data_IF_067893115522
#
_entry.id   IF_067893115522
#
_cell.length_a   1.000
_cell.length_b   1.000
_cell.length_c   1.000
_cell.angle_alpha   90.00
_cell.angle_beta   90.00
_cell.angle_gamma   90.00
#
_symmetry.space_group_name_H-M   'P 1'
#
loop_
_entity.id
_entity.type
_entity.pdbx_description
1 polymer ?
#
# COMPACT_ATOMS: atom_id res chain seq x y z
N UNK A 1 17.11 2.81 11.25
CA UNK A 1 16.70 3.42 10.34
C UNK A 1 15.82 4.82 10.81
N UNK A 2 16.28 5.86 10.39
CA UNK A 2 15.17 7.27 10.36
C UNK A 2 15.07 7.91 9.30
N UNK A 3 13.98 8.04 8.83
CA UNK A 3 13.49 9.09 7.62
C UNK A 3 13.09 10.38 8.00
N UNK A 4 13.65 11.43 7.45
CA UNK A 4 13.73 12.88 8.08
C UNK A 4 13.26 13.45 6.35
N UNK A 5 11.95 14.34 6.57
CA UNK A 5 11.33 14.90 5.56
C UNK A 5 12.29 16.17 5.57
N UNK A 6 12.60 16.82 4.34
CA UNK A 6 12.51 17.79 3.72
C UNK A 6 11.96 18.97 4.24
N UNK A 7 12.52 19.99 5.44
CA UNK A 7 10.92 20.86 5.87
C UNK A 7 10.36 21.61 4.76
N UNK A 8 8.54 21.78 5.28
CA UNK A 8 8.01 22.33 4.71
C UNK A 8 7.51 22.94 6.04
N UNK A 9 6.24 23.59 5.40
CA UNK A 9 5.72 24.43 6.08
C UNK A 9 3.99 23.55 6.53
N UNK A 10 3.90 22.55 5.97
CA UNK A 10 2.81 21.45 6.33
C UNK A 10 2.92 20.20 5.32
N UNK A 11 2.61 19.24 5.72
CA UNK A 11 2.80 17.38 5.35
C UNK A 11 1.87 17.25 4.94
N UNK A 12 1.68 16.37 4.02
CA UNK A 12 0.46 15.09 3.46
C UNK A 12 0.68 13.58 3.92
N UNK A 13 0.37 13.55 4.33
CA UNK A 13 0.88 11.88 4.81
C UNK A 13 -0.83 11.13 4.61
N UNK A 14 -0.50 9.90 3.88
CA UNK A 14 -1.45 9.00 3.15
C UNK A 14 -1.14 7.60 4.11
N UNK A 15 -1.85 7.50 5.26
CA UNK A 15 -1.75 6.14 6.21
C UNK A 15 -2.84 4.99 5.33
N UNK A 16 -2.44 4.10 5.13
CA UNK A 16 -3.32 2.74 4.81
C UNK A 16 -2.94 1.85 5.11
N UNK A 17 -3.76 0.84 6.09
CA UNK A 17 -3.87 -0.25 6.61
C UNK A 17 -4.62 -1.40 6.38
N UNK A 18 -4.12 -2.71 7.05
CA UNK A 18 -5.10 -3.49 6.87
C UNK A 18 -5.67 -3.97 4.81
N UNK A 19 -4.40 -4.17 4.23
CA UNK A 19 -4.46 -4.30 2.49
C UNK A 19 -4.78 -5.67 2.61
N UNK A 20 -4.39 -6.80 3.71
CA UNK A 20 -4.80 -7.99 3.32
C UNK A 20 -4.55 -8.50 1.86
N UNK A 21 -3.64 -8.33 1.54
CA UNK A 21 -3.16 -9.04 0.40
C UNK A 21 -2.42 -10.72 0.44
N UNK A 22 -3.16 -11.05 -1.03
CA UNK A 22 -2.97 -12.50 -0.70
C UNK A 22 -1.88 -12.64 -2.02
N UNK A 23 -1.11 -13.89 -2.15
CA UNK A 23 0.10 -13.92 -3.16
C UNK A 23 -0.64 -13.92 -4.65
N UNK A 24 -1.84 -13.74 -5.38
CA UNK A 24 -2.26 -13.32 -6.65
C UNK A 24 -2.73 -12.08 -6.47
N UNK A 25 -2.76 -11.36 -7.24
CA UNK A 25 -3.35 -10.30 -8.04
C UNK A 25 -5.30 -10.11 -7.92
N UNK A 26 -5.39 -11.54 -8.45
CA UNK A 26 -7.01 -12.19 -8.67
C UNK A 26 -7.66 -12.84 -7.32
N UNK A 27 -6.68 -12.60 -6.32
CA UNK A 27 -6.80 -13.12 -4.85
C UNK A 27 -8.44 -12.63 -4.44
N UNK A 28 -9.36 -13.19 -4.23
CA UNK A 28 -10.30 -12.70 -3.29
C UNK A 28 -10.00 -13.30 -1.68
N UNK A 29 -10.61 -12.28 -1.19
CA UNK A 29 -11.04 -11.83 0.75
C UNK A 29 -11.94 -11.58 0.91
N UNK A 30 -12.15 -12.43 1.63
CA UNK A 30 -13.77 -11.72 2.19
C UNK A 30 -15.14 -11.05 0.67
N UNK A 31 -14.50 -12.03 -0.01
CA UNK A 31 -15.80 -11.52 -1.69
C UNK A 31 -15.34 -10.30 -2.72
N UNK A 32 -13.77 -9.60 -1.83
CA UNK A 32 -13.62 -8.91 -2.57
C UNK A 32 -12.05 -9.15 -3.47
N UNK A 33 -11.47 -8.34 -3.87
CA UNK A 33 -10.10 -8.29 -4.35
C UNK A 33 -9.13 -7.43 -4.03
N UNK A 34 -8.46 -7.66 -3.05
CA UNK A 34 -7.64 -6.74 -2.09
C UNK A 34 -6.32 -5.91 -2.98
N UNK A 35 -5.97 -6.66 -3.55
CA UNK A 35 -5.08 -6.07 -4.93
C UNK A 35 -5.48 -5.15 -6.11
N UNK A 36 -6.37 -5.36 -6.20
CA UNK A 36 -7.18 -4.40 -7.33
C UNK A 36 -7.88 -2.95 -6.53
N UNK A 37 -8.17 -2.75 -5.59
CA UNK A 37 -8.32 -1.93 -4.49
C UNK A 37 -7.30 -1.20 -3.90
N UNK A 38 -6.27 -1.75 -3.61
CA UNK A 38 -4.86 -1.56 -3.50
C UNK A 38 -3.98 -0.35 -4.63
N UNK A 39 -4.31 -1.19 -6.07
CA UNK A 39 -3.68 -0.40 -7.09
C UNK A 39 -4.35 0.37 -8.00
N UNK A 40 -5.70 0.55 -6.95
CA UNK A 40 -6.78 1.83 -7.55
C UNK A 40 -6.16 3.12 -7.00
N UNK A 41 -6.05 2.80 -5.41
CA UNK A 41 -5.99 3.70 -4.11
C UNK A 41 -4.40 4.19 -4.97
N UNK A 42 -3.37 3.64 -5.31
CA UNK A 42 -2.31 3.94 -5.65
C UNK A 42 -1.86 4.78 -6.75
N UNK A 43 -2.71 4.10 -8.14
CA UNK A 43 -3.19 5.13 -9.06
C UNK A 43 -3.45 6.51 -9.16
N UNK A 44 -4.13 6.46 -7.72
CA UNK A 44 -4.76 7.97 -7.45
C UNK A 44 -4.02 9.12 -6.75
N UNK A 45 -3.09 8.22 -5.80
CA UNK A 45 -1.98 8.78 -5.41
C UNK A 45 -0.70 9.12 -5.93
N UNK A 46 -0.35 8.73 -6.38
CA UNK A 46 0.55 9.09 -8.02
C UNK A 46 0.38 10.52 -8.68
N UNK A 47 -1.28 10.77 -8.26
CA UNK A 47 -1.72 12.17 -8.75
C UNK A 47 -1.90 13.13 -7.95
N UNK A 48 -2.35 12.55 -6.95
CA UNK A 48 -2.20 13.55 -5.59
C UNK A 48 -1.10 13.84 -5.09
N UNK A 49 -0.07 13.15 -5.53
CA UNK A 49 1.46 13.16 -4.82
C UNK A 49 1.58 13.87 -3.33
N UNK A 50 0.92 12.96 -2.31
CA UNK A 50 1.42 13.15 -0.88
C UNK A 50 3.09 13.12 -0.70
N UNK A 51 3.26 13.49 0.76
CA UNK A 51 4.61 13.61 1.00
C UNK A 51 5.40 11.97 1.37
N UNK A 52 4.56 11.22 1.81
CA UNK A 52 4.41 10.04 1.92
C UNK A 52 3.14 9.02 2.27
N UNK A 53 3.41 8.05 1.92
CA UNK A 53 2.89 6.81 2.11
C UNK A 53 3.16 6.25 3.34
N UNK A 54 1.97 5.73 4.17
CA UNK A 54 2.72 5.44 5.46
C UNK A 54 1.70 3.44 5.73
N UNK A 55 2.40 2.33 5.70
CA UNK A 55 1.82 1.15 5.93
C UNK A 55 1.85 0.82 7.13
N UNK A 56 0.82 0.72 7.84
CA UNK A 56 0.72 0.60 9.73
C UNK A 56 0.82 -0.75 9.61
N UNK A 57 -0.48 -1.86 8.76
CA UNK A 57 -0.41 -3.44 9.58
C UNK A 57 -1.27 -3.85 8.66
N UNK A 58 -0.65 -5.20 8.51
CA UNK A 58 -1.86 -6.16 7.66
C UNK A 58 -1.80 -6.32 6.49
N UNK A 59 -0.34 -5.91 5.98
CA UNK A 59 -0.40 -5.55 4.83
C UNK A 59 -0.17 -6.82 4.04
N UNK A 60 -0.46 -8.29 4.29
CA UNK A 60 -0.55 -9.47 3.73
C UNK A 60 -1.24 -10.40 4.58
N UNK A 61 -2.52 -11.13 4.22
CA UNK A 61 -3.33 -11.80 4.58
C UNK A 61 -2.37 -13.22 4.91
N UNK A 62 -1.00 -13.86 4.29
CA UNK A 62 -1.16 -15.07 4.12
C UNK A 62 0.33 -14.95 4.37
N UNK A 63 0.83 -13.62 4.62
CA UNK A 63 2.18 -13.14 4.87
C UNK A 63 3.52 -14.19 4.04
N UNK A 64 3.12 -14.63 2.90
CA UNK A 64 3.86 -15.14 2.21
C UNK A 64 5.08 -14.25 1.58
N UNK A 65 6.16 -14.55 0.93
CA UNK A 65 7.43 -13.78 0.28
C UNK A 65 6.73 -13.29 -1.09
N UNK A 66 5.73 -14.27 -1.54
CA UNK A 66 4.43 -13.36 -3.23
C UNK A 66 4.11 -12.54 -2.87
N UNK A 67 3.77 -12.46 -1.57
CA UNK A 67 2.10 -11.37 -1.06
C UNK A 67 3.25 -10.24 -0.70
N UNK A 68 4.09 -10.21 -0.29
CA UNK A 68 4.90 -9.16 -0.29
C UNK A 68 5.71 -8.30 -1.55
N UNK A 69 6.10 -9.30 -2.22
CA UNK A 69 6.20 -8.85 -3.81
C UNK A 69 6.08 -8.43 -4.45
N UNK A 70 4.39 -9.13 -4.23
CA UNK A 70 2.71 -8.05 -4.89
C UNK A 70 3.11 -6.94 -4.68
N UNK A 71 3.10 -6.54 -2.98
CA UNK A 71 2.91 -5.38 -2.33
C UNK A 71 3.83 -4.74 -3.18
N UNK A 72 5.17 -4.69 -2.79
CA UNK A 72 6.17 -4.09 -3.47
C UNK A 72 6.12 -3.75 -4.90
N UNK A 73 5.65 -4.46 -6.10
CA UNK A 73 5.20 -4.28 -7.10
C UNK A 73 3.93 -3.27 -7.56
N UNK A 74 3.20 -3.53 -6.64
CA UNK A 74 1.93 -2.44 -6.29
C UNK A 74 2.55 -0.72 -6.02
N UNK A 75 3.32 -1.01 -5.49
CA UNK A 75 3.93 0.82 -4.46
C UNK A 75 4.82 1.07 -6.18
N UNK A 76 5.03 0.86 -7.08
CA UNK A 76 5.75 1.17 -8.01
C UNK A 76 4.81 2.26 -8.73
#
# INVERSE_FOLDING_TARGET
MQYVFSPKNAYRLVQITDCHLLQSADGYYQQVQPAKHLAAIIRQLQTELPDAVILTGDLTQDHSEASYSLLAELMQ
#
